data_IF_684663929331
#
_entry.id   IF_684663929331
#
_cell.length_a   1.000
_cell.length_b   1.000
_cell.length_c   1.000
_cell.angle_alpha   90.00
_cell.angle_beta   90.00
_cell.angle_gamma   90.00
#
_symmetry.space_group_name_H-M   'P 1'
#
loop_
_entity.id
_entity.type
_entity.pdbx_description
1 polymer ?
#
# COMPACT_ATOMS: atom_id res chain seq x y z
N UNK A 1 -36.09 -14.49 -15.42
CA UNK A 1 -35.45 -14.62 -14.08
C UNK A 1 -34.03 -14.88 -14.07
N UNK A 2 -33.56 -16.30 -15.05
CA UNK A 2 -31.51 -16.83 -15.05
C UNK A 2 -31.01 -15.21 -15.61
N UNK A 3 -31.80 -14.65 -16.45
CA UNK A 3 -30.54 -13.61 -17.29
C UNK A 3 -30.13 -12.39 -16.20
N UNK A 4 -31.16 -11.89 -15.15
CA UNK A 4 -31.09 -11.17 -13.64
C UNK A 4 -29.78 -11.85 -12.99
N UNK A 5 -29.90 -13.03 -12.37
CA UNK A 5 -28.70 -13.91 -11.55
C UNK A 5 -27.70 -14.06 -12.00
N UNK A 6 -27.61 -14.13 -13.71
CA UNK A 6 -26.29 -13.97 -14.16
C UNK A 6 -25.35 -12.79 -14.05
N UNK A 7 -25.95 -11.92 -14.35
CA UNK A 7 -25.62 -10.32 -14.58
C UNK A 7 -25.22 -10.17 -12.82
N UNK A 8 -26.04 -10.24 -12.08
CA UNK A 8 -25.94 -10.22 -10.48
C UNK A 8 -24.33 -11.20 -10.38
N UNK A 9 -23.80 -12.15 -11.04
CA UNK A 9 -22.87 -13.05 -11.02
C UNK A 9 -21.74 -12.51 -11.44
N UNK A 10 -21.92 -11.59 -11.98
CA UNK A 10 -20.67 -10.68 -13.45
C UNK A 10 -20.34 -9.59 -12.41
N UNK A 11 -21.80 -9.19 -11.85
CA UNK A 11 -21.51 -7.77 -11.54
C UNK A 11 -20.08 -8.19 -9.81
N UNK A 12 -20.50 -8.91 -9.18
CA UNK A 12 -20.21 -9.64 -7.98
C UNK A 12 -18.42 -9.82 -8.11
N UNK A 13 -18.17 -10.72 -9.94
CA UNK A 13 -16.85 -11.09 -9.97
C UNK A 13 -16.12 -9.78 -10.37
N UNK A 14 -16.87 -8.82 -10.52
CA UNK A 14 -16.32 -7.18 -11.34
C UNK A 14 -15.88 -6.56 -9.81
N UNK A 15 -16.87 -6.86 -9.32
CA UNK A 15 -16.15 -6.15 -7.25
C UNK A 15 -15.40 -6.61 -7.01
N UNK A 16 -15.08 -7.56 -6.68
CA UNK A 16 -14.15 -8.84 -6.08
C UNK A 16 -12.67 -8.88 -6.78
N UNK A 17 -12.86 -8.44 -8.20
CA UNK A 17 -11.08 -8.32 -8.70
C UNK A 17 -11.10 -6.41 -8.91
N UNK A 18 -12.17 -5.42 -8.45
CA UNK A 18 -11.80 -4.24 -8.41
C UNK A 18 -11.69 -4.00 -6.47
N UNK A 19 -11.66 -4.65 -5.84
CA UNK A 19 -11.08 -5.26 -4.44
C UNK A 19 -9.86 -5.65 -4.19
N UNK A 20 -9.62 -6.28 -5.05
CA UNK A 20 -8.49 -6.97 -4.63
C UNK A 20 -7.59 -5.90 -5.38
N UNK A 21 -7.39 -5.11 -6.79
CA UNK A 21 -6.85 -3.94 -6.81
C UNK A 21 -6.94 -2.64 -6.11
N UNK A 22 -7.52 -2.50 -5.53
CA UNK A 22 -7.27 -0.96 -4.38
C UNK A 22 -7.40 -1.95 -3.34
N UNK A 23 -7.09 -2.89 -2.84
CA UNK A 23 -6.35 -3.02 -0.96
C UNK A 23 -6.31 -1.50 -0.47
N UNK A 24 -4.70 -0.77 -1.13
CA UNK A 24 -4.08 0.14 -0.91
C UNK A 24 -5.42 1.48 -0.36
N UNK A 25 -5.18 1.51 1.15
CA UNK A 25 -6.35 2.67 1.79
C UNK A 25 -5.38 3.31 2.78
N UNK A 26 -5.44 4.35 2.37
CA UNK A 26 -4.49 5.72 3.33
C UNK A 26 -5.37 5.53 4.95
N UNK A 27 -6.66 5.84 4.42
CA UNK A 27 -7.58 5.86 5.43
C UNK A 27 -7.15 5.02 6.46
N UNK A 28 -7.10 3.36 6.11
CA UNK A 28 -6.76 2.45 7.06
C UNK A 28 -5.43 2.67 8.00
N UNK A 29 -4.54 2.78 7.26
CA UNK A 29 -3.22 3.51 7.90
C UNK A 29 -3.17 4.40 8.90
N UNK A 30 -4.15 5.76 8.70
CA UNK A 30 -4.55 6.72 9.36
C UNK A 30 -5.28 6.88 10.30
N UNK A 31 -6.82 5.60 10.52
CA UNK A 31 -7.18 5.49 11.30
C UNK A 31 -7.58 5.62 12.60
N UNK A 32 -5.99 5.84 13.35
CA UNK A 32 -6.45 6.38 14.75
C UNK A 32 -5.53 7.62 15.52
N UNK A 33 -6.89 8.26 15.09
CA UNK A 33 -6.97 9.82 15.77
C UNK A 33 -5.85 9.84 17.04
N UNK A 34 -5.61 9.03 17.46
CA UNK A 34 -5.40 8.93 19.23
C UNK A 34 -3.80 8.82 19.05
N UNK A 35 -3.01 8.68 17.81
CA UNK A 35 -1.70 8.25 17.25
C UNK A 35 -1.22 8.72 16.33
N UNK A 36 -1.55 10.37 16.81
CA UNK A 36 -0.97 11.59 15.20
C UNK A 36 1.26 11.54 15.19
N UNK A 37 1.20 11.09 16.60
CA UNK A 37 2.60 10.98 16.47
C UNK A 37 3.74 9.80 15.88
N UNK A 38 2.66 8.53 16.00
CA UNK A 38 3.06 7.91 14.79
C UNK A 38 2.53 7.61 13.43
N UNK A 39 1.57 8.31 13.36
CA UNK A 39 1.02 8.41 12.24
C UNK A 39 1.96 8.41 10.98
N UNK A 40 3.13 9.13 10.88
CA UNK A 40 3.38 9.81 10.13
C UNK A 40 4.88 9.07 9.90
N UNK A 41 5.57 8.42 10.53
CA UNK A 41 6.05 7.37 10.58
C UNK A 41 5.31 5.76 10.00
N UNK A 42 4.38 5.66 10.56
CA UNK A 42 3.72 4.23 9.94
C UNK A 42 3.41 4.57 8.56
N UNK A 43 3.02 5.77 8.14
CA UNK A 43 2.62 6.36 6.94
C UNK A 43 4.05 5.95 5.94
N UNK A 44 5.74 6.47 6.81
CA UNK A 44 6.03 6.36 6.00
C UNK A 44 6.77 4.94 5.40
N UNK A 45 7.03 4.27 6.55
CA UNK A 45 7.23 2.64 6.65
C UNK A 45 6.49 1.81 5.68
N UNK A 46 5.06 2.44 5.54
CA UNK A 46 4.24 1.87 4.69
C UNK A 46 4.47 1.96 3.04
N UNK A 47 4.83 3.02 3.13
CA UNK A 47 5.04 3.64 1.78
C UNK A 47 6.37 3.02 0.97
N UNK A 48 7.63 2.69 2.18
CA UNK A 48 8.80 2.79 1.66
C UNK A 48 9.31 1.16 1.46
N UNK A 49 8.31 0.35 2.33
CA UNK A 49 8.11 -1.29 2.52
C UNK A 49 8.12 -1.87 1.17
N UNK A 50 9.04 -2.55 0.51
CA UNK A 50 8.66 -3.16 -0.61
C UNK A 50 7.58 -4.64 -0.47
N UNK A 51 7.13 -4.72 0.68
CA UNK A 51 6.19 -5.50 0.87
C UNK A 51 5.05 -5.04 1.73
N UNK A 52 4.96 -3.42 1.78
CA UNK A 52 3.74 -2.80 2.30
C UNK A 52 2.86 -3.20 1.18
N UNK A 53 1.54 -3.26 1.80
CA UNK A 53 -0.01 -2.94 1.34
C UNK A 53 -0.31 -2.20 -0.31
N UNK A 54 0.55 -1.34 -0.69
CA UNK A 54 0.59 -0.56 -2.11
C UNK A 54 1.01 -1.56 -3.11
N UNK A 55 1.71 -2.39 -2.98
CA UNK A 55 1.69 -3.82 -4.37
C UNK A 55 2.39 -2.89 -5.15
N UNK A 56 3.74 -1.73 -4.72
CA UNK A 56 4.23 -0.76 -6.00
C UNK A 56 5.79 -1.49 -5.84
N UNK A 57 6.11 -2.70 -4.60
CA UNK A 57 7.18 -3.19 -5.17
C UNK A 57 8.51 -2.36 -4.18
N UNK A 58 9.08 -2.08 -5.21
CA UNK A 58 10.17 -1.03 -4.63
C UNK A 58 10.16 0.09 -5.63
N UNK A 59 9.00 0.79 -6.01
CA UNK A 59 8.96 2.00 -7.01
C UNK A 59 8.77 2.95 -5.83
N UNK A 60 7.78 3.02 -4.72
CA UNK A 60 7.99 4.06 -3.87
C UNK A 60 9.55 4.60 -3.05
N UNK A 61 9.85 3.30 -3.23
CA UNK A 61 11.96 3.61 -2.15
C UNK A 61 12.54 4.13 -3.13
N UNK A 62 12.52 3.31 -4.61
CA UNK A 62 13.64 4.11 -5.39
C UNK A 62 13.35 5.62 -5.58
N UNK A 63 12.06 5.94 -5.81
CA UNK A 63 11.69 7.50 -6.19
C UNK A 63 12.19 8.01 -4.87
N UNK A 64 11.59 7.74 -3.60
CA UNK A 64 12.61 8.21 -2.32
C UNK A 64 13.66 8.51 -2.14
N UNK A 65 14.78 7.51 -2.54
CA UNK A 65 16.15 7.65 -2.96
C UNK A 65 16.53 8.68 -3.77
N UNK A 66 15.67 9.15 -4.88
CA UNK A 66 16.38 9.79 -5.97
C UNK A 66 16.16 11.15 -5.48
N UNK A 67 15.09 11.13 -4.26
CA UNK A 67 14.46 12.51 -4.10
C UNK A 67 15.42 13.23 -2.79
N UNK A 68 15.92 11.87 -2.02
CA UNK A 68 17.39 12.52 -1.39
C UNK A 68 18.42 12.13 -1.55
N UNK A 69 18.50 12.46 -2.85
CA UNK A 69 20.13 12.03 -3.77
C UNK A 69 20.80 10.64 -3.21
N UNK A 70 20.27 10.01 -3.12
CA UNK A 70 21.13 8.62 -2.87
C UNK A 70 21.26 7.99 -3.66
N UNK A 71 22.23 7.83 -4.40
CA UNK A 71 22.55 6.51 -5.60
C UNK A 71 23.14 5.71 -5.12
N UNK A 72 22.83 4.22 -6.10
CA UNK A 72 23.51 3.48 -6.15
C UNK A 72 23.20 2.63 -4.73
N UNK A 73 21.95 2.80 -4.32
CA UNK A 73 21.46 1.86 -3.44
C UNK A 73 20.97 0.22 -3.97
N UNK A 74 21.25 -0.37 -3.19
CA UNK A 74 21.07 -1.93 -3.51
C UNK A 74 19.41 -2.32 -3.25
N UNK A 75 18.69 -2.44 -4.30
CA UNK A 75 17.17 -2.75 -3.91
C UNK A 75 17.00 -4.32 -3.53
N UNK A 76 18.14 -5.21 -3.64
CA UNK A 76 17.73 -6.73 -3.25
C UNK A 76 17.80 -6.59 -2.13
N UNK A 77 16.31 -7.54 -1.14
CA UNK A 77 16.52 -8.23 -0.06
C UNK A 77 16.51 -7.12 0.85
N UNK A 78 15.89 -5.86 0.41
CA UNK A 78 16.02 -4.90 1.44
C UNK A 78 15.02 -4.71 2.58
N UNK A 79 15.07 -4.63 3.83
CA UNK A 79 14.38 -4.23 5.01
C UNK A 79 14.08 -3.23 5.38
N UNK A 80 12.89 -2.74 5.65
CA UNK A 80 12.30 -1.08 6.27
C UNK A 80 11.85 -1.62 7.55
N UNK A 81 12.37 -1.05 8.51
CA UNK A 81 12.32 -0.39 10.14
C UNK A 81 11.07 0.23 10.54
N UNK A 82 10.44 0.47 11.31
CA UNK A 82 9.64 1.14 11.59
C UNK A 82 10.61 1.74 13.25
N UNK A 83 10.41 3.42 13.65
CA UNK A 83 10.84 3.90 14.46
C UNK A 83 10.42 3.43 15.51
N UNK A 84 11.18 2.64 16.71
CA UNK A 84 10.48 2.24 17.90
C UNK A 84 11.08 3.48 18.82
N UNK A 85 9.77 3.81 19.28
CA UNK A 85 10.04 4.77 20.40
C UNK A 85 9.15 4.63 21.95
#
# INVERSE_FOLDING_TARGET
MEILLEKVGILNLRYEKLRNENEFNIFTLLRNHNDEVNLHSRFIYELLNPNGTHRQENEFLASFLETVEIEDFDLNGIQIFKESG
#
